data_IF_301708463194
#
_entry.id   IF_301708463194
#
_cell.length_a   1.000
_cell.length_b   1.000
_cell.length_c   1.000
_cell.angle_alpha   90.00
_cell.angle_beta   90.00
_cell.angle_gamma   90.00
#
_symmetry.space_group_name_H-M   'P 1'
#
loop_
_entity.id
_entity.type
_entity.pdbx_description
1 polymer ?
#
# COMPACT_ATOMS: atom_id res chain seq x y z
N UNK A 1 -2.84 -23.03 -25.21
CA UNK A 1 -2.35 -21.58 -24.99
C UNK A 1 -2.17 -21.47 -23.50
N UNK A 2 -1.60 -20.76 -22.73
CA UNK A 2 -1.70 -20.45 -21.40
C UNK A 2 -1.84 -19.47 -21.32
N UNK A 3 -3.29 -19.12 -20.34
CA UNK A 3 -3.73 -18.13 -19.91
C UNK A 3 -3.16 -17.22 -19.04
N UNK A 4 -2.84 -16.09 -19.28
CA UNK A 4 -2.04 -14.90 -18.47
C UNK A 4 -3.25 -14.18 -17.26
N UNK A 5 -2.99 -14.49 -16.65
CA UNK A 5 -3.76 -14.10 -15.04
C UNK A 5 -4.10 -12.40 -15.13
N UNK A 6 -5.57 -11.61 -15.19
CA UNK A 6 -5.40 -10.78 -14.89
C UNK A 6 -5.54 -9.89 -13.35
N UNK A 7 -5.80 -9.16 -13.46
CA UNK A 7 -4.89 -7.81 -12.26
C UNK A 7 -5.64 -6.25 -12.43
N UNK A 8 -6.15 -6.02 -10.93
CA UNK A 8 -6.11 -4.70 -10.65
C UNK A 8 -5.38 -3.68 -10.06
N UNK A 9 -5.44 -2.05 -11.15
CA UNK A 9 -4.64 -1.30 -10.62
C UNK A 9 -5.56 -0.22 -9.90
N UNK A 10 -6.33 0.36 -8.30
CA UNK A 10 -6.94 1.17 -8.68
C UNK A 10 -6.83 2.23 -8.28
N UNK A 11 -7.27 3.47 -8.38
CA UNK A 11 -7.07 4.74 -7.49
C UNK A 11 -7.81 5.32 -7.49
N UNK A 12 -9.03 5.22 -7.14
CA UNK A 12 -10.27 5.15 -6.26
C UNK A 12 -10.45 6.31 -6.96
N UNK A 13 -11.06 6.27 -8.22
CA UNK A 13 -11.24 7.44 -9.19
C UNK A 13 -12.58 8.49 -8.29
N UNK A 14 -12.58 9.53 -8.10
CA UNK A 14 -13.76 10.06 -8.19
C UNK A 14 -14.11 10.79 -8.84
N UNK A 15 -15.64 10.48 -9.33
CA UNK A 15 -16.32 11.13 -10.63
C UNK A 15 -16.49 12.80 -10.03
N UNK A 16 -16.55 13.26 -11.60
CA UNK A 16 -17.75 14.51 -11.17
C UNK A 16 -18.76 14.52 -10.39
N UNK A 17 -18.87 15.26 -9.72
CA UNK A 17 -20.04 15.26 -8.55
C UNK A 17 -20.45 14.54 -7.97
N UNK A 18 -19.30 13.62 -7.63
CA UNK A 18 -19.41 12.25 -6.72
C UNK A 18 -18.95 12.93 -5.47
N UNK A 19 -18.79 11.63 -4.50
CA UNK A 19 -17.78 12.10 -3.39
C UNK A 19 -16.74 11.11 -3.06
N UNK A 20 -15.62 11.26 -2.75
CA UNK A 20 -14.92 9.94 -2.06
C UNK A 20 -15.77 9.07 -1.48
N UNK A 21 -16.60 9.08 -0.80
CA UNK A 21 -17.20 7.99 -0.15
C UNK A 21 -17.90 7.26 -1.28
N UNK A 22 -18.52 7.25 -2.39
CA UNK A 22 -18.63 7.16 -3.54
C UNK A 22 -17.32 6.28 -4.17
N UNK A 23 -16.50 6.92 -4.30
CA UNK A 23 -15.41 6.60 -5.01
C UNK A 23 -14.99 4.90 -4.33
N UNK A 24 -15.43 5.01 -2.56
CA UNK A 24 -14.47 3.77 -1.99
C UNK A 24 -15.77 2.78 -1.89
N UNK A 25 -17.12 2.73 -2.23
CA UNK A 25 -18.15 1.97 -2.40
C UNK A 25 -18.08 1.19 -3.35
N UNK A 26 -17.55 2.31 -4.57
CA UNK A 26 -17.43 1.32 -5.62
C UNK A 26 -15.80 0.59 -6.31
N UNK A 27 -15.28 1.08 -5.28
CA UNK A 27 -14.06 0.16 -5.14
C UNK A 27 -14.21 -1.45 -4.52
N UNK A 28 -15.30 -1.11 -3.62
CA UNK A 28 -15.55 -2.36 -2.75
C UNK A 28 -16.46 -3.43 -3.71
N UNK A 29 -17.12 -2.90 -4.47
CA UNK A 29 -18.44 -3.56 -5.37
C UNK A 29 -17.52 -4.23 -6.09
N UNK A 30 -16.41 -2.82 -7.34
CA UNK A 30 -15.45 -3.81 -8.22
C UNK A 30 -14.76 -4.65 -8.06
N UNK A 31 -14.47 -4.58 -6.13
CA UNK A 31 -13.69 -5.69 -6.05
C UNK A 31 -14.08 -7.21 -5.98
N UNK A 32 -15.24 -7.17 -5.60
CA UNK A 32 -16.12 -8.48 -5.70
C UNK A 32 -16.49 -8.95 -6.89
N UNK A 33 -16.81 -8.23 -7.63
CA UNK A 33 -16.97 -8.30 -9.26
C UNK A 33 -15.73 -9.14 -9.88
N UNK A 34 -14.99 -8.16 -9.63
CA UNK A 34 -13.48 -9.07 -10.38
C UNK A 34 -12.73 -10.28 -9.61
N UNK A 35 -13.35 -10.33 -8.26
CA UNK A 35 -13.09 -11.79 -7.75
C UNK A 35 -13.99 -12.89 -8.06
N UNK A 36 -15.34 -12.84 -8.75
CA UNK A 36 -15.92 -13.46 -9.48
C UNK A 36 -15.61 -13.73 -10.28
N UNK A 37 -15.17 -12.55 -11.18
CA UNK A 37 -14.67 -12.88 -12.90
C UNK A 37 -13.39 -13.68 -12.72
N UNK A 38 -12.76 -13.96 -11.69
CA UNK A 38 -11.26 -15.08 -10.94
C UNK A 38 -10.09 -13.77 -11.23
N UNK A 39 -10.11 -12.94 -11.43
CA UNK A 39 -8.76 -11.90 -11.61
C UNK A 39 -7.85 -12.64 -10.41
N UNK A 40 -6.58 -12.04 -10.25
CA UNK A 40 -5.78 -12.65 -9.50
C UNK A 40 -5.55 -11.62 -8.18
N UNK A 41 -5.45 -10.72 -8.19
CA UNK A 41 -5.36 -9.34 -7.38
C UNK A 41 -5.79 -8.29 -7.46
N UNK A 42 -6.60 -6.83 -6.41
CA UNK A 42 -6.75 -6.00 -6.70
C UNK A 42 -5.90 -4.95 -5.76
N UNK A 43 -5.27 -4.02 -6.26
CA UNK A 43 -3.94 -3.34 -5.80
C UNK A 43 -4.77 -1.80 -5.57
N UNK A 44 -4.29 -1.35 -4.73
CA UNK A 44 -4.15 0.09 -4.48
C UNK A 44 -3.45 1.43 -5.04
N UNK A 45 -3.31 1.96 -5.67
CA UNK A 45 -2.02 2.79 -5.79
C UNK A 45 -2.52 4.43 -4.51
N UNK A 46 -1.33 4.70 -3.84
CA UNK A 46 -1.11 5.30 -3.09
C UNK A 46 -0.82 6.82 -3.90
N UNK A 47 -1.87 8.41 -3.70
CA UNK A 47 -1.68 9.06 -4.28
C UNK A 47 -2.50 10.35 -3.37
N UNK A 48 -2.01 11.65 -2.76
CA UNK A 48 -1.47 12.83 -2.24
C UNK A 48 -2.10 14.07 -2.69
N UNK A 49 -3.30 15.06 -2.77
CA UNK A 49 -3.16 16.41 -3.10
C UNK A 49 -3.91 16.19 -4.56
N UNK A 50 -4.20 14.81 -4.89
CA UNK A 50 -5.39 14.46 -6.25
C UNK A 50 -6.50 14.66 -6.20
N UNK A 51 -7.57 15.64 -6.22
CA UNK A 51 -8.65 15.39 -5.63
C UNK A 51 -9.95 15.07 -6.47
N UNK A 52 -9.33 14.05 -7.81
CA UNK A 52 -10.15 13.20 -8.57
C UNK A 52 -9.36 11.87 -8.43
N UNK A 53 -8.54 11.35 -7.02
CA UNK A 53 -8.35 10.19 -6.92
C UNK A 53 -8.40 10.16 -5.03
N UNK A 54 -9.11 9.11 -4.64
CA UNK A 54 -9.48 8.93 -3.31
C UNK A 54 -8.19 8.28 -2.91
N UNK A 55 -7.73 7.40 -3.34
CA UNK A 55 -6.40 6.67 -2.79
C UNK A 55 -5.80 6.89 -2.14
N UNK A 56 -5.39 7.86 -0.90
CA UNK A 56 -4.32 8.45 -0.25
C UNK A 56 -3.39 7.30 0.98
N UNK A 57 -4.67 6.63 1.37
CA UNK A 57 -4.33 5.66 2.46
C UNK A 57 -4.37 4.07 2.13
N UNK A 58 -3.80 3.69 1.65
CA UNK A 58 -3.57 2.19 0.73
C UNK A 58 -3.97 0.76 2.03
N UNK A 59 -3.51 1.09 3.04
CA UNK A 59 -3.85 -0.18 3.99
C UNK A 59 -5.25 0.33 4.88
N UNK A 60 -6.08 1.46 4.91
CA UNK A 60 -7.21 1.26 5.04
C UNK A 60 -8.01 0.76 4.18
N UNK A 61 -7.68 1.05 2.91
CA UNK A 61 -8.92 0.52 1.83
C UNK A 61 -8.63 -1.14 1.38
N UNK A 62 -6.98 -1.44 1.35
CA UNK A 62 -7.12 -3.20 1.21
C UNK A 62 -7.58 -3.53 2.78
N UNK A 63 -7.94 -3.35 3.88
CA UNK A 63 -8.09 -3.82 5.06
C UNK A 63 -9.87 -4.14 4.78
N UNK A 64 -10.84 -3.23 4.23
CA UNK A 64 -11.88 -2.81 4.17
C UNK A 64 -12.41 -3.65 2.54
N UNK A 65 -11.81 -3.73 1.81
CA UNK A 65 -11.76 -4.72 0.14
C UNK A 65 -11.28 -6.47 1.21
N UNK A 66 -10.48 -6.43 1.60
CA UNK A 66 -9.74 -8.08 2.15
C UNK A 66 -11.20 -8.46 3.27
N UNK A 67 -11.71 -7.83 4.00
CA UNK A 67 -13.59 -7.79 4.96
C UNK A 67 -14.50 -8.55 3.39
N UNK A 68 -14.57 -7.71 2.30
CA UNK A 68 -15.34 -7.34 1.49
C UNK A 68 -15.31 -8.67 0.45
N UNK A 69 -14.37 -9.77 0.55
CA UNK A 69 -13.61 -10.70 -0.68
C UNK A 69 -13.29 -11.65 -0.13
N UNK A 70 -13.15 -12.96 -0.71
CA UNK A 70 -12.93 -13.99 -0.14
C UNK A 70 -11.80 -15.05 -0.44
N UNK A 71 -11.25 -14.39 -1.46
CA UNK A 71 -9.89 -15.23 -2.44
C UNK A 71 -8.99 -14.54 -3.02
N UNK A 72 -9.73 -13.29 -3.89
CA UNK A 72 -8.44 -12.12 -4.00
C UNK A 72 -7.58 -11.99 -3.36
N UNK A 73 -6.11 -11.69 -4.17
CA UNK A 73 -5.15 -11.16 -3.22
C UNK A 73 -5.58 -9.28 -3.54
N UNK A 74 -4.91 -8.64 -1.92
CA UNK A 74 -5.91 -7.32 -2.05
C UNK A 74 -4.09 -6.86 -1.62
N UNK A 75 -3.84 -5.65 -1.90
CA UNK A 75 -2.64 -4.72 -1.68
C UNK A 75 -2.82 -3.68 -2.26
N UNK A 76 -1.15 -3.11 -1.96
CA UNK A 76 -0.74 -2.21 -2.07
C UNK A 76 -0.28 -2.15 -3.79
N UNK A 77 -0.16 -1.14 -4.63
CA UNK A 77 0.56 -1.09 -6.26
C UNK A 77 0.78 -0.04 -6.46
N UNK A 78 1.55 0.70 -5.27
CA UNK A 78 2.30 0.59 -4.12
C UNK A 78 1.98 1.89 -2.97
N UNK A 79 2.63 1.36 -2.00
CA UNK A 79 2.44 2.46 -0.83
C UNK A 79 3.97 3.26 -1.51
N UNK A 80 3.90 4.14 -1.15
CA UNK A 80 4.93 5.35 -1.02
C UNK A 80 6.00 5.53 -0.24
N UNK A 81 6.64 4.91 -0.30
CA UNK A 81 7.54 4.28 0.66
C UNK A 81 8.24 5.59 1.62
N UNK A 82 8.61 6.42 0.15
CA UNK A 82 9.22 7.46 1.39
C UNK A 82 8.81 8.89 1.65
N UNK A 83 7.33 8.01 1.86
CA UNK A 83 6.62 8.97 2.54
C UNK A 83 6.01 8.48 4.10
N UNK A 84 6.53 7.58 4.38
CA UNK A 84 6.02 6.91 5.61
C UNK A 84 7.38 6.33 6.30
N UNK A 85 7.29 5.83 7.77
CA UNK A 85 8.08 5.38 8.60
C UNK A 85 8.49 3.88 7.91
N UNK A 86 9.33 3.04 7.97
CA UNK A 86 9.23 1.62 7.53
C UNK A 86 8.55 0.82 8.52
N UNK A 87 8.54 0.95 9.79
CA UNK A 87 8.03 -0.16 11.29
C UNK A 87 6.82 0.83 10.60
N UNK A 88 6.22 1.27 10.58
CA UNK A 88 4.61 2.22 10.66
C UNK A 88 4.15 1.21 9.24
N UNK A 89 5.23 1.03 8.10
CA UNK A 89 4.29 0.14 7.16
C UNK A 89 4.35 -1.15 7.49
N UNK A 90 5.45 -1.92 8.07
CA UNK A 90 6.01 -2.95 8.66
C UNK A 90 4.63 -3.63 9.83
N UNK A 91 4.23 -2.55 10.49
CA UNK A 91 2.96 -3.20 11.58
C UNK A 91 1.24 -2.97 11.00
N UNK A 92 1.32 -2.29 9.65
CA UNK A 92 0.12 -2.37 9.25
C UNK A 92 -0.41 -3.58 8.33
N UNK A 93 0.92 -3.56 7.48
CA UNK A 93 1.10 -4.86 6.83
C UNK A 93 1.05 -6.19 7.20
N UNK A 94 1.85 -5.95 8.24
CA UNK A 94 1.43 -7.59 9.24
C UNK A 94 0.47 -7.62 10.08
N UNK A 95 -0.47 -6.44 10.26
CA UNK A 95 -1.55 -6.78 10.91
C UNK A 95 -2.60 -6.75 9.98
N UNK A 96 -2.28 -6.49 8.86
CA UNK A 96 -3.23 -6.89 7.66
C UNK A 96 -3.20 -8.87 7.18
N UNK A 97 -1.82 -9.09 7.10
CA UNK A 97 -1.23 -10.21 7.01
C UNK A 97 -1.90 -10.96 8.19
N UNK A 98 -1.97 -10.63 9.32
CA UNK A 98 -2.87 -11.61 10.57
C UNK A 98 -4.37 -11.61 10.60
N UNK A 99 -4.75 -10.49 9.77
CA UNK A 99 -6.45 -10.31 9.61
C UNK A 99 -6.99 -11.03 8.52
N UNK A 100 -6.26 -11.25 7.61
CA UNK A 100 -6.31 -11.50 5.98
C UNK A 100 -5.37 -12.43 5.93
N UNK A 101 -5.02 -13.87 6.00
CA UNK A 101 -3.33 -14.36 6.21
C UNK A 101 -3.49 -15.10 4.70
N UNK A 102 -2.58 -14.98 4.14
CA UNK A 102 -1.99 -15.45 2.67
C UNK A 102 -3.00 -14.55 1.89
N UNK A 103 -3.34 -13.34 1.61
CA UNK A 103 -3.59 -12.33 0.65
C UNK A 103 -3.53 -11.54 0.42
N UNK A 104 -2.63 -10.79 1.11
CA UNK A 104 -2.34 -9.37 1.03
C UNK A 104 -0.89 -9.12 0.91
N UNK A 105 -0.75 -8.37 -0.70
CA UNK A 105 0.18 -7.71 -1.37
C UNK A 105 0.86 -6.50 -1.02
N UNK A 106 2.17 -6.34 -0.01
CA UNK A 106 2.79 -5.02 -0.05
C UNK A 106 3.17 -4.47 -1.25
N UNK A 107 2.92 -4.04 -2.09
CA UNK A 107 4.01 -3.36 -3.43
C UNK A 107 4.34 -1.94 -2.54
N UNK A 108 5.12 -2.04 -3.10
CA UNK A 108 6.07 -0.37 -2.72
C UNK A 108 6.60 0.69 -3.88
N UNK A 109 6.17 1.91 -3.96
CA UNK A 109 6.32 2.67 -4.62
C UNK A 109 7.46 3.95 -4.36
N UNK A 110 7.88 4.42 -5.70
CA UNK A 110 9.27 5.52 -5.30
C UNK A 110 8.97 6.95 -5.05
N UNK A 111 7.07 7.43 -5.27
CA UNK A 111 6.72 8.67 -4.82
C UNK A 111 7.46 10.03 -6.03
N UNK A 112 8.00 9.72 -7.13
CA UNK A 112 8.37 10.68 -7.86
C UNK A 112 6.74 11.26 -8.07
N UNK A 113 6.94 12.94 -8.00
CA UNK A 113 5.81 13.89 -8.96
C UNK A 113 5.12 14.65 -7.75
N UNK A 114 5.27 13.81 -6.75
CA UNK A 114 4.64 14.60 -5.28
C UNK A 114 4.86 16.55 -5.20
N UNK A 115 3.67 17.02 -5.19
CA UNK A 115 4.36 18.31 -5.29
C UNK A 115 4.94 18.93 -3.74
N UNK A 116 5.91 19.92 -3.92
CA UNK A 116 6.51 20.50 -3.02
C UNK A 116 5.92 20.21 -1.45
N UNK A 117 4.33 21.39 -1.30
CA UNK A 117 3.91 21.49 -0.09
C UNK A 117 3.19 20.42 0.45
N UNK A 118 2.80 18.85 -0.63
CA UNK A 118 2.08 17.77 -0.11
C UNK A 118 3.62 17.02 0.38
N UNK A 119 4.65 16.98 0.14
CA UNK A 119 5.85 16.20 0.17
C UNK A 119 6.07 16.78 1.90
N UNK A 120 6.58 18.53 1.61
CA UNK A 120 6.69 18.76 2.98
C UNK A 120 5.53 18.34 4.19
N UNK A 121 4.62 18.44 3.88
CA UNK A 121 3.19 18.04 5.16
C UNK A 121 3.61 16.56 4.97
N UNK A 122 4.17 15.87 4.44
CA UNK A 122 3.91 14.12 4.41
C UNK A 122 5.75 13.60 5.20
N UNK A 123 6.11 14.63 5.43
CA UNK A 123 8.07 14.56 6.44
C UNK A 123 8.79 14.19 5.56
N UNK A 124 9.00 14.84 4.15
CA UNK A 124 9.61 14.37 3.50
C UNK A 124 11.17 15.49 3.44
N UNK A 125 11.59 15.43 3.80
CA UNK A 125 13.26 16.12 3.78
C UNK A 125 13.74 16.52 2.55
N UNK A 126 13.77 15.54 2.05
CA UNK A 126 14.66 16.20 0.54
C UNK A 126 13.57 15.34 -0.53
N UNK A 127 12.22 16.24 -0.95
CA UNK A 127 11.67 15.76 -1.91
C UNK A 127 12.39 15.26 -3.55
N UNK A 128 13.57 15.30 -3.69
CA UNK A 128 14.26 14.78 -4.59
C UNK A 128 15.09 13.58 -4.45
N UNK A 129 15.56 13.22 -3.27
CA UNK A 129 16.42 12.47 -2.91
C UNK A 129 15.92 10.67 -3.32
N UNK A 130 15.89 10.64 -4.42
CA UNK A 130 15.36 8.97 -4.83
C UNK A 130 16.59 8.16 -4.07
N UNK A 131 17.44 8.43 -3.81
CA UNK A 131 18.21 7.81 -3.28
C UNK A 131 18.27 6.75 -1.61
N UNK A 132 17.18 7.49 -1.04
CA UNK A 132 16.82 6.76 0.41
C UNK A 132 15.72 5.48 0.35
N UNK A 133 15.63 5.04 -1.05
CA UNK A 133 14.59 3.91 -0.86
C UNK A 133 14.85 2.76 -0.77
N UNK A 134 15.89 1.98 -1.35
CA UNK A 134 17.09 1.13 -0.54
C UNK A 134 17.32 0.79 0.46
N UNK A 135 17.83 1.88 1.33
CA UNK A 135 17.96 2.04 2.94
C UNK A 135 16.29 1.61 3.68
N UNK A 136 15.46 2.08 2.66
CA UNK A 136 14.19 2.37 3.67
C UNK A 136 13.61 0.93 3.20
N UNK A 137 13.92 -0.01 2.29
CA UNK A 137 13.65 -1.28 2.15
C UNK A 137 14.31 -2.32 2.56
N UNK A 138 15.53 -2.12 3.02
CA UNK A 138 16.23 -3.33 3.99
C UNK A 138 15.98 -2.76 5.44
N UNK A 139 15.56 -1.71 5.52
CA UNK A 139 15.05 -1.44 7.05
C UNK A 139 13.99 -2.18 7.24
N UNK A 140 12.84 -2.12 5.95
CA UNK A 140 11.60 -2.80 5.95
C UNK A 140 11.96 -3.96 6.45
N UNK A 141 12.38 -4.54 5.30
CA UNK A 141 12.65 -6.25 5.50
C UNK A 141 13.32 -6.69 6.78
N UNK A 142 14.04 -5.72 7.44
CA UNK A 142 14.58 -5.81 8.77
C UNK A 142 13.56 -5.87 9.91
N UNK A 143 12.37 -5.20 9.54
CA UNK A 143 11.38 -5.12 10.46
C UNK A 143 10.59 -6.70 10.02
N UNK A 144 10.28 -6.96 8.95
CA UNK A 144 9.35 -8.03 8.87
C UNK A 144 9.91 -9.35 9.37
N UNK A 145 11.77 -9.67 9.24
CA UNK A 145 12.03 -10.36 9.69
C UNK A 145 12.91 -10.76 11.05
N UNK A 146 12.55 -9.39 11.68
CA UNK A 146 13.69 -9.44 12.87
C UNK A 146 14.50 -9.39 12.92
N UNK A 147 15.65 -9.34 11.81
CA UNK A 147 16.72 -9.36 11.10
C UNK A 147 17.44 -7.71 10.94
N UNK A 148 18.10 -7.20 11.81
CA UNK A 148 19.12 -6.55 11.18
C UNK A 148 20.94 -6.57 10.51
N UNK A 149 21.08 -5.88 10.04
CA UNK A 149 22.61 -5.58 9.47
C UNK A 149 23.44 -5.18 11.54
N UNK A 150 24.73 -5.74 11.78
CA UNK A 150 24.78 -5.46 13.19
C UNK A 150 25.10 -4.02 13.08
N UNK A 151 25.40 -3.38 12.78
CA UNK A 151 25.45 -1.74 12.04
C UNK A 151 24.13 -1.18 12.27
N UNK A 152 23.03 -1.92 12.60
CA UNK A 152 21.83 -0.62 12.65
C UNK A 152 21.48 -0.69 13.68
N UNK A 153 20.67 0.72 13.63
CA UNK A 153 20.36 1.11 15.06
C UNK A 153 19.14 0.02 15.67
N UNK A 154 18.99 -0.99 15.17
CA UNK A 154 17.57 -1.45 15.66
C UNK A 154 18.10 -2.85 15.46
N UNK A 155 19.35 -3.42 15.47
CA UNK A 155 19.97 -4.54 15.19
C UNK A 155 19.78 -5.88 16.77
N UNK A 156 19.01 -4.89 18.30
CA UNK A 156 18.96 -5.67 19.32
C UNK A 156 17.44 -5.78 19.91
N UNK A 157 16.53 -4.72 18.84
CA UNK A 157 15.39 -5.00 18.95
C UNK A 157 14.56 -6.22 19.09
N UNK A 158 14.00 -6.69 19.72
CA UNK A 158 12.85 -8.05 19.79
C UNK A 158 11.98 -7.39 18.85
N UNK A 159 11.41 -8.59 17.89
CA UNK A 159 10.67 -8.72 16.81
C UNK A 159 9.28 -7.58 17.34
N UNK A 160 9.20 -6.37 16.47
CA UNK A 160 8.52 -5.10 16.72
C UNK A 160 6.87 -5.28 16.29
N UNK A 161 7.43 -6.87 16.04
CA UNK A 161 5.71 -7.39 15.11
C UNK A 161 5.14 -8.17 15.30
N UNK A 162 3.93 -7.91 15.26
CA UNK A 162 2.95 -9.04 16.10
C UNK A 162 3.30 -10.34 14.74
#
# INVERSE_FOLDING_TARGET
MRRIPLSVLDLAPVRRGASASSAFAESIELSRHVEALGYRRHWFAEHHGMPGIASAAPSVLISQVAAATSRIRVGSGGVMLPNHAPLAIAEQFGTLEALFPGRIDLGIGRAPGTDPLTASALGREDPTSGDGLPAMLDELYGFFRGQFSADHAYHLTDPLIL
#
